data_IF_437465006215
#
_entry.id   IF_437465006215
#
_cell.length_a   1.000
_cell.length_b   1.000
_cell.length_c   1.000
_cell.angle_alpha   90.00
_cell.angle_beta   90.00
_cell.angle_gamma   90.00
#
_symmetry.space_group_name_H-M   'P 1'
#
loop_
_entity.id
_entity.type
_entity.pdbx_description
1 polymer ?
#
# COMPACT_ATOMS: atom_id res chain seq x y z
N UNK A 1 -11.15 29.65 4.09
CA UNK A 1 -10.09 28.68 4.09
C UNK A 1 -10.75 27.55 5.31
N UNK A 2 -11.06 26.77 5.05
CA UNK A 2 -11.56 25.23 6.49
C UNK A 2 -10.20 24.29 5.62
N UNK A 3 -9.24 24.34 7.30
CA UNK A 3 -8.40 22.93 7.43
C UNK A 3 -8.50 22.20 8.54
N UNK A 4 -8.09 20.59 8.33
CA UNK A 4 -8.28 20.09 9.46
C UNK A 4 -6.25 19.18 9.08
N UNK A 5 -5.50 18.88 10.31
CA UNK A 5 -4.75 18.32 9.93
C UNK A 5 -4.80 17.05 11.17
N UNK A 6 -4.43 15.92 10.81
CA UNK A 6 -4.50 15.13 11.73
C UNK A 6 -3.10 14.55 11.60
N UNK A 7 -2.00 13.88 12.68
CA UNK A 7 -0.74 13.51 12.84
C UNK A 7 -1.03 12.19 13.71
N UNK A 8 -0.46 11.22 13.57
CA UNK A 8 -0.97 10.09 14.67
C UNK A 8 0.64 9.49 14.62
N UNK A 9 0.79 9.19 15.81
CA UNK A 9 1.91 7.96 16.19
C UNK A 9 1.75 6.95 15.99
N UNK A 10 2.26 5.20 15.44
CA UNK A 10 1.98 4.25 15.80
C UNK A 10 3.13 3.48 16.21
N UNK A 11 2.96 2.53 17.22
CA UNK A 11 3.93 1.64 17.53
C UNK A 11 2.76 -0.01 17.37
N UNK A 12 3.20 -0.82 16.66
CA UNK A 12 2.25 -2.15 16.48
C UNK A 12 3.46 -3.15 17.08
N UNK A 13 3.14 -4.35 17.81
CA UNK A 13 3.95 -5.14 17.92
C UNK A 13 3.16 -6.82 17.36
N UNK A 14 3.25 -7.50 16.87
CA UNK A 14 3.17 -8.47 16.33
C UNK A 14 4.02 -10.32 17.05
N UNK A 15 3.02 -10.27 17.94
CA UNK A 15 3.42 -11.86 18.17
C UNK A 15 3.56 -13.38 17.25
N UNK A 16 4.58 -13.86 17.61
CA UNK A 16 4.09 -15.66 17.12
C UNK A 16 3.68 -15.35 15.15
N UNK A 17 4.21 -14.14 14.20
CA UNK A 17 3.44 -14.34 13.28
C UNK A 17 4.02 -15.14 12.32
N UNK A 18 2.52 -15.88 11.36
CA UNK A 18 2.94 -16.72 10.56
C UNK A 18 4.06 -16.78 9.53
N UNK A 19 5.39 -17.84 9.67
CA UNK A 19 5.72 -17.80 8.50
C UNK A 19 5.62 -19.24 7.85
N UNK A 20 5.75 -19.20 6.39
CA UNK A 20 6.11 -20.34 5.90
C UNK A 20 7.51 -20.94 5.55
N UNK A 21 7.92 -21.97 5.61
CA UNK A 21 8.89 -22.74 5.10
C UNK A 21 8.80 -23.79 3.85
N UNK A 22 9.31 -24.61 3.29
CA UNK A 22 9.17 -25.23 2.47
C UNK A 22 10.14 -26.22 3.16
N UNK A 23 9.39 -27.38 2.96
CA UNK A 23 9.95 -28.63 3.24
C UNK A 23 10.70 -29.56 2.49
N UNK A 24 11.71 -30.73 2.63
CA UNK A 24 11.80 -31.77 1.39
C UNK A 24 11.15 -31.79 0.63
N UNK A 25 11.05 -31.76 -0.37
CA UNK A 25 10.23 -32.12 -1.45
C UNK A 25 9.83 -33.99 -1.51
N UNK A 26 8.29 -33.88 -1.84
CA UNK A 26 8.04 -35.42 -1.66
C UNK A 26 8.57 -35.94 -3.43
N UNK A 27 8.18 -37.80 -2.82
CA UNK A 27 9.05 -38.12 -3.83
C UNK A 27 8.10 -38.46 -5.25
N UNK A 28 7.14 -37.85 -4.93
CA UNK A 28 5.93 -37.45 -6.20
C UNK A 28 6.07 -35.75 -7.18
N UNK A 29 7.43 -35.18 -6.87
CA UNK A 29 7.26 -34.05 -6.83
C UNK A 29 6.82 -32.75 -6.33
N UNK A 30 5.93 -33.32 -5.35
CA UNK A 30 5.04 -32.18 -4.28
C UNK A 30 5.97 -31.51 -3.57
N UNK A 31 5.38 -29.91 -3.35
CA UNK A 31 6.21 -29.25 -2.28
C UNK A 31 5.66 -29.54 -1.08
N UNK A 32 6.40 -29.58 -0.05
CA UNK A 32 5.19 -30.03 1.41
C UNK A 32 5.91 -28.41 2.13
N UNK A 33 5.10 -27.74 2.39
CA UNK A 33 5.20 -26.12 3.05
C UNK A 33 4.64 -26.59 4.47
N UNK A 34 5.38 -26.05 5.55
CA UNK A 34 5.42 -26.10 6.62
C UNK A 34 5.13 -24.23 7.18
N UNK A 35 3.69 -24.24 8.08
CA UNK A 35 3.46 -22.98 8.24
C UNK A 35 3.77 -23.30 9.99
N UNK A 36 4.52 -22.14 10.17
CA UNK A 36 5.57 -22.04 11.81
C UNK A 36 5.32 -20.65 12.20
N UNK A 37 5.19 -20.93 13.30
CA UNK A 37 5.32 -18.88 14.11
C UNK A 37 6.81 -18.87 13.93
N UNK A 38 7.02 -17.69 13.44
CA UNK A 38 8.24 -17.05 13.42
C UNK A 38 8.42 -16.34 14.84
N UNK A 39 9.51 -15.48 15.10
CA UNK A 39 10.06 -14.43 15.57
C UNK A 39 9.31 -13.23 16.23
N UNK A 40 7.71 -13.11 15.44
CA UNK A 40 7.18 -11.86 15.58
C UNK A 40 8.02 -10.83 14.51
N UNK A 41 7.30 -9.34 15.09
CA UNK A 41 7.71 -8.38 13.93
C UNK A 41 6.83 -7.24 15.10
N UNK A 42 7.84 -5.90 14.79
CA UNK A 42 7.56 -4.71 15.14
C UNK A 42 7.41 -3.73 14.00
N UNK A 43 6.06 -2.87 13.95
CA UNK A 43 5.85 -1.63 12.91
C UNK A 43 5.43 -0.92 13.41
N UNK A 44 6.33 0.72 13.15
CA UNK A 44 6.66 1.80 13.90
C UNK A 44 5.87 2.91 13.14
N UNK A 45 5.55 3.67 13.14
CA UNK A 45 5.86 5.23 11.93
C UNK A 45 5.03 6.24 12.54
N UNK A 46 4.49 6.89 11.57
CA UNK A 46 3.72 8.11 12.04
C UNK A 46 2.73 8.13 10.26
N UNK A 47 2.11 8.59 10.50
CA UNK A 47 0.31 9.11 9.64
C UNK A 47 0.28 10.21 9.93
N UNK A 48 -0.07 11.11 8.59
CA UNK A 48 -0.33 12.78 8.53
C UNK A 48 -1.17 12.73 7.46
N UNK A 49 -2.17 13.29 8.09
CA UNK A 49 -3.51 13.74 6.82
C UNK A 49 -3.75 14.79 7.05
N UNK A 50 -4.10 15.59 5.77
CA UNK A 50 -4.53 17.11 5.53
C UNK A 50 -5.82 17.11 4.81
N UNK A 51 -6.63 18.03 5.26
CA UNK A 51 -7.41 18.15 3.96
C UNK A 51 -7.68 19.51 4.43
N UNK A 52 -8.10 20.72 3.09
CA UNK A 52 -7.84 22.05 2.66
C UNK A 52 -8.90 22.08 1.82
N UNK A 53 -10.04 22.95 2.50
CA UNK A 53 -11.27 23.63 1.61
C UNK A 53 -11.01 24.88 1.32
N UNK A 54 -9.86 25.58 0.40
CA UNK A 54 -9.27 26.63 -0.23
C UNK A 54 -10.38 27.65 -0.93
N UNK A 55 -11.50 26.90 -1.60
CA UNK A 55 -12.44 27.85 -2.04
C UNK A 55 -13.75 27.11 -1.91
N UNK A 56 -14.91 27.31 -2.65
CA UNK A 56 -15.93 26.88 -2.71
C UNK A 56 -16.19 25.86 -3.60
N UNK A 57 -15.24 25.86 -4.41
CA UNK A 57 -14.76 24.92 -5.71
C UNK A 57 -13.58 24.09 -5.96
N UNK A 58 -12.94 24.69 -5.18
CA UNK A 58 -11.78 23.31 -4.77
C UNK A 58 -11.48 23.04 -3.60
N UNK A 59 -11.02 21.75 -3.20
CA UNK A 59 -10.78 20.97 -1.77
C UNK A 59 -9.61 20.30 -2.32
N UNK A 60 -8.69 19.98 -1.58
CA UNK A 60 -7.36 19.06 -1.25
C UNK A 60 -7.64 18.32 -0.40
N UNK A 61 -7.42 17.12 -0.38
CA UNK A 61 -7.39 16.09 0.73
C UNK A 61 -5.82 15.30 0.48
N UNK A 62 -4.92 15.26 1.50
CA UNK A 62 -3.46 14.48 0.89
C UNK A 62 -3.47 13.47 2.47
N UNK A 63 -2.69 12.51 2.12
CA UNK A 63 -2.49 11.61 3.30
C UNK A 63 -0.82 10.73 3.59
N UNK A 64 0.32 10.74 4.04
CA UNK A 64 1.45 10.17 3.91
C UNK A 64 1.92 9.52 5.26
N UNK A 65 2.15 8.13 4.68
CA UNK A 65 2.64 7.18 6.25
C UNK A 65 3.65 7.17 6.10
N UNK A 66 5.01 7.23 7.33
CA UNK A 66 5.85 6.98 7.02
C UNK A 66 6.21 5.91 7.93
N UNK A 67 7.08 4.83 7.82
CA UNK A 67 6.53 3.50 8.62
C UNK A 67 8.15 2.75 8.81
N UNK A 68 8.30 1.93 9.41
CA UNK A 68 9.78 1.06 9.46
C UNK A 68 8.94 -0.40 10.06
N UNK A 69 9.08 -1.77 9.49
CA UNK A 69 8.20 -2.80 9.14
C UNK A 69 9.44 -3.87 9.26
N UNK A 70 10.10 -4.26 10.52
CA UNK A 70 11.18 -5.44 10.83
C UNK A 70 10.93 -6.35 11.82
N UNK A 71 11.22 -7.71 11.81
CA UNK A 71 11.21 -9.08 12.25
C UNK A 71 12.08 -8.57 13.61
N UNK A 72 11.58 -9.26 14.30
CA UNK A 72 12.75 -9.24 16.06
C UNK A 72 13.90 -9.71 16.08
N UNK A 73 13.53 -10.72 15.09
CA UNK A 73 15.17 -11.32 14.82
C UNK A 73 15.04 -11.86 13.30
N UNK A 74 16.34 -11.90 12.78
CA UNK A 74 16.74 -12.22 11.23
C UNK A 74 15.68 -13.55 10.68
N UNK A 75 14.91 -12.91 9.94
CA UNK A 75 13.75 -14.09 9.50
C UNK A 75 14.78 -14.76 7.99
N UNK A 76 15.09 -16.15 8.05
CA UNK A 76 15.35 -17.22 7.55
C UNK A 76 14.11 -17.37 6.36
N UNK A 77 14.35 -16.53 4.98
CA UNK A 77 13.18 -17.13 3.65
C UNK A 77 13.29 -17.86 2.86
N UNK A 78 14.40 -18.01 2.48
CA UNK A 78 14.78 -19.10 1.82
C UNK A 78 15.49 -20.50 1.97
N UNK A 79 15.43 -21.44 1.74
CA UNK A 79 16.01 -22.78 2.09
C UNK A 79 17.75 -22.92 1.60
N UNK A 80 18.29 -22.35 0.32
CA UNK A 80 19.63 -22.03 0.37
C UNK A 80 19.95 -21.15 1.31
N UNK A 81 21.45 -22.04 2.31
CA UNK A 81 21.42 -21.76 3.22
C UNK A 81 22.82 -20.13 3.20
N UNK A 82 22.96 -20.04 1.54
CA UNK A 82 24.23 -19.01 1.26
C UNK A 82 23.14 -17.73 1.24
N UNK A 83 21.50 -17.62 1.34
CA UNK A 83 21.03 -16.34 0.62
C UNK A 83 20.90 -15.76 2.61
N UNK A 84 21.58 -14.30 2.63
CA UNK A 84 21.05 -14.33 4.11
C UNK A 84 19.54 -13.53 4.39
N UNK A 85 19.63 -14.38 5.91
CA UNK A 85 18.12 -13.57 6.37
C UNK A 85 18.27 -12.62 6.50
N UNK A 86 17.15 -11.70 6.41
CA UNK A 86 16.57 -10.44 6.48
C UNK A 86 15.38 -10.35 7.64
N UNK A 87 15.69 -8.41 7.68
CA UNK A 87 14.79 -7.99 8.57
C UNK A 87 13.84 -6.97 8.34
N UNK A 88 14.28 -6.53 7.73
CA UNK A 88 12.84 -6.05 7.44
C UNK A 88 11.82 -6.87 6.62
N UNK A 89 10.93 -6.43 6.64
CA UNK A 89 9.47 -7.21 6.32
C UNK A 89 9.29 -7.17 4.87
N UNK A 90 8.93 -8.39 4.01
CA UNK A 90 8.19 -8.36 2.51
C UNK A 90 7.32 -7.83 2.52
N UNK A 91 7.50 -7.10 1.23
CA UNK A 91 5.92 -6.67 0.74
C UNK A 91 5.46 -5.32 1.70
N UNK A 92 5.94 -4.65 2.58
CA UNK A 92 5.53 -3.53 3.32
C UNK A 92 6.48 -2.59 2.93
N UNK A 93 5.80 -1.50 2.15
CA UNK A 93 6.51 -0.27 2.04
C UNK A 93 7.20 0.96 3.24
N UNK A 94 8.01 1.05 3.32
CA UNK A 94 8.51 2.02 4.29
C UNK A 94 7.92 3.41 4.40
N UNK A 95 7.64 4.02 2.92
CA UNK A 95 6.23 5.17 2.42
C UNK A 95 5.85 4.76 1.85
N UNK A 96 4.36 5.43 1.55
CA UNK A 96 3.15 5.89 1.00
C UNK A 96 2.41 6.84 1.27
N UNK A 97 1.36 6.97 0.22
CA UNK A 97 0.37 8.41 0.56
C UNK A 97 -0.55 8.63 -0.68
N UNK A 98 -1.73 9.21 -0.85
CA UNK A 98 -2.17 9.56 -1.58
C UNK A 98 -2.61 11.08 -1.60
N UNK A 99 -3.46 11.44 -2.57
CA UNK A 99 -4.11 12.32 -2.34
C UNK A 99 -5.27 12.60 -2.89
N UNK A 100 -6.41 13.80 -3.21
CA UNK A 100 -7.36 14.06 -3.89
C UNK A 100 -7.65 15.27 -3.53
N UNK A 101 -7.99 15.96 -5.29
CA UNK A 101 -7.98 17.02 -5.62
C UNK A 101 -9.21 17.01 -6.38
N UNK A 102 -10.48 17.49 -5.38
CA UNK A 102 -11.77 17.95 -5.79
C UNK A 102 -11.81 19.07 -6.38
N UNK A 103 -12.49 19.35 -7.74
CA UNK A 103 -12.85 20.30 -8.49
C UNK A 103 -14.27 20.52 -9.05
N UNK A 104 -15.04 21.77 -8.23
CA UNK A 104 -16.45 22.15 -8.35
C UNK A 104 -16.76 23.26 -8.68
N UNK A 105 -16.17 23.41 -10.50
CA UNK A 105 -16.64 24.91 -10.48
C UNK A 105 -18.05 25.18 -10.67
N UNK A 106 -19.29 24.40 -11.07
CA UNK A 106 -20.32 24.84 -11.27
C UNK A 106 -20.91 23.57 -9.92
N UNK A 107 -22.36 24.01 -9.99
CA UNK A 107 -23.32 22.98 -8.58
C UNK A 107 -23.33 21.28 -9.05
N UNK A 108 -23.27 21.01 -10.47
CA UNK A 108 -23.63 20.51 -11.40
C UNK A 108 -22.31 19.21 -11.73
N UNK A 109 -21.08 19.87 -11.36
CA UNK A 109 -20.11 19.38 -12.08
C UNK A 109 -18.92 18.87 -10.82
N UNK A 110 -18.57 17.76 -11.28
CA UNK A 110 -17.27 17.95 -10.30
C UNK A 110 -15.84 16.61 -11.18
N UNK A 111 -15.27 17.17 -11.12
CA UNK A 111 -14.02 16.59 -11.36
C UNK A 111 -13.21 16.34 -10.38
N UNK A 112 -12.38 14.90 -9.74
CA UNK A 112 -11.76 14.61 -8.77
C UNK A 112 -10.40 13.85 -9.37
N UNK A 113 -8.97 14.56 -8.89
CA UNK A 113 -8.13 13.66 -9.65
C UNK A 113 -7.79 13.28 -8.17
N UNK A 114 -7.09 11.92 -8.18
CA UNK A 114 -6.75 10.98 -7.07
C UNK A 114 -5.51 10.69 -7.49
N UNK A 115 -4.37 10.23 -6.32
CA UNK A 115 -3.50 10.14 -6.94
C UNK A 115 -3.01 9.18 -5.55
N UNK A 116 -2.00 8.07 -5.95
CA UNK A 116 -1.76 7.20 -4.78
C UNK A 116 -0.11 7.13 -5.08
N UNK A 117 0.74 6.88 -4.04
CA UNK A 117 2.25 7.04 -4.54
C UNK A 117 2.20 5.38 -3.04
N UNK A 118 3.18 4.48 -3.56
CA UNK A 118 3.47 3.32 -3.22
C UNK A 118 5.36 3.13 -2.97
N UNK A 119 5.98 3.41 -1.92
CA UNK A 119 7.32 3.37 -1.38
C UNK A 119 8.09 2.11 -2.40
N UNK A 120 9.12 1.66 -2.16
CA UNK A 120 9.56 0.70 -2.47
C UNK A 120 9.60 -0.38 -1.28
N UNK A 121 9.30 -1.35 -1.70
CA UNK A 121 9.31 -2.53 -0.72
C UNK A 121 10.25 -4.15 -1.24
N UNK A 122 10.32 -4.18 -0.05
CA UNK A 122 11.56 -5.70 -0.01
C UNK A 122 10.36 -6.55 -1.09
N UNK A 123 11.08 -7.56 -1.87
CA UNK A 123 10.11 -8.80 -2.15
C UNK A 123 10.97 -9.99 -2.39
N UNK A 124 10.42 -10.74 -2.33
CA UNK A 124 10.89 -12.03 -2.72
C UNK A 124 11.30 -12.81 -4.14
N UNK A 125 12.52 -12.97 -4.63
CA UNK A 125 12.38 -13.34 -5.73
C UNK A 125 12.84 -14.83 -6.30
N UNK A 126 12.14 -15.97 -6.24
CA UNK A 126 12.75 -17.40 -5.76
C UNK A 126 13.30 -17.83 -7.23
N UNK A 127 14.21 -19.13 -7.12
CA UNK A 127 14.74 -19.29 -8.29
C UNK A 127 14.30 -20.27 -8.84
N UNK A 128 14.25 -19.68 -10.21
CA UNK A 128 13.17 -20.28 -11.44
C UNK A 128 12.79 -19.08 -11.93
N UNK A 129 12.26 -17.90 -11.70
CA UNK A 129 11.53 -16.95 -11.99
C UNK A 129 12.25 -16.01 -12.21
N UNK A 130 13.44 -16.15 -13.53
CA UNK A 130 14.09 -15.56 -14.42
C UNK A 130 15.09 -15.02 -13.58
N UNK A 131 15.45 -15.58 -11.89
CA UNK A 131 16.86 -15.59 -11.15
C UNK A 131 17.53 -16.88 -10.97
N UNK A 132 18.68 -17.05 -11.20
CA UNK A 132 19.67 -18.52 -10.61
C UNK A 132 19.26 -18.90 -8.99
N UNK A 133 19.43 -17.86 -8.61
CA UNK A 133 19.37 -18.06 -7.10
C UNK A 133 18.12 -17.45 -6.25
N UNK A 134 17.81 -17.58 -4.86
CA UNK A 134 16.77 -16.90 -4.50
C UNK A 134 17.18 -15.21 -3.76
N UNK A 135 17.04 -14.33 -4.21
CA UNK A 135 17.01 -13.30 -3.72
C UNK A 135 15.94 -12.18 -3.56
N UNK A 136 16.19 -11.45 -2.12
CA UNK A 136 15.68 -10.18 -1.79
C UNK A 136 16.08 -8.98 -2.56
N UNK A 137 15.04 -8.45 -3.02
CA UNK A 137 15.12 -7.51 -3.81
C UNK A 137 14.36 -6.33 -3.66
N UNK A 138 14.61 -5.33 -4.08
CA UNK A 138 14.11 -4.26 -3.59
C UNK A 138 12.82 -3.50 -4.67
N UNK A 139 11.78 -3.42 -4.70
CA UNK A 139 10.90 -3.01 -6.26
C UNK A 139 10.98 -1.59 -6.04
N UNK A 140 10.97 -0.59 -7.30
CA UNK A 140 11.08 0.43 -7.89
C UNK A 140 9.41 1.40 -6.46
N UNK A 141 9.70 2.42 -6.45
CA UNK A 141 8.16 2.80 -5.95
C UNK A 141 7.73 3.22 -7.20
N UNK A 142 5.86 2.95 -7.36
CA UNK A 142 5.37 3.34 -7.89
C UNK A 142 4.20 4.66 -7.90
N UNK A 143 3.81 5.19 -8.98
CA UNK A 143 2.24 6.01 -8.56
C UNK A 143 1.75 5.62 -9.46
N UNK A 144 0.34 5.78 -9.10
CA UNK A 144 -1.09 5.74 -9.78
C UNK A 144 -1.80 7.13 -9.33
N UNK A 145 -2.63 7.30 -11.08
CA UNK A 145 -2.97 8.71 -10.90
C UNK A 145 -4.33 8.39 -11.82
N UNK A 146 -5.23 9.00 -10.81
CA UNK A 146 -6.96 8.51 -11.56
C UNK A 146 -7.78 9.91 -11.81
N UNK A 147 -8.64 9.90 -12.52
CA UNK A 147 -9.32 10.82 -13.26
C UNK A 147 -10.81 10.54 -12.93
N UNK A 148 -11.83 11.00 -12.40
CA UNK A 148 -13.20 11.08 -12.16
C UNK A 148 -13.77 11.94 -12.45
N UNK A 149 -14.41 12.28 -14.04
CA UNK A 149 -15.68 12.97 -14.13
C UNK A 149 -17.07 12.75 -14.07
N UNK A 150 -17.38 13.82 -13.11
CA UNK A 150 -19.32 13.88 -12.50
C UNK A 150 -19.88 14.98 -13.07
N UNK A 151 -21.28 14.18 -13.24
CA UNK A 151 -22.19 15.39 -13.71
C UNK A 151 -23.45 14.94 -13.06
N UNK A 152 -23.87 15.53 -12.15
CA UNK A 152 -25.42 15.48 -11.74
C UNK A 152 -26.85 15.70 -12.23
N UNK A 153 -26.98 15.11 -13.32
CA UNK A 153 -29.03 15.66 -13.83
C UNK A 153 -29.81 15.69 -12.91
N UNK A 154 -30.20 17.07 -12.57
CA UNK A 154 -31.75 17.03 -11.52
C UNK A 154 -33.02 16.67 -12.76
N UNK A 155 -33.66 15.68 -12.65
CA UNK A 155 -34.45 15.12 -13.70
C UNK A 155 -36.00 15.91 -13.33
N UNK A 156 -36.52 15.62 -11.97
CA UNK A 156 -37.45 15.97 -11.39
C UNK A 156 -37.55 15.72 -10.02
N UNK A 157 -37.89 17.11 -9.80
CA UNK A 157 -38.26 17.66 -8.02
C UNK A 157 -36.82 16.87 -7.34
N UNK A 158 -36.96 15.63 -6.53
CA UNK A 158 -36.10 14.93 -5.63
C UNK A 158 -35.32 13.66 -6.78
N UNK A 159 -35.43 13.69 -8.03
CA UNK A 159 -34.59 12.84 -8.79
C UNK A 159 -33.30 13.19 -9.75
N UNK A 160 -32.49 12.90 -8.87
CA UNK A 160 -31.24 13.37 -9.58
C UNK A 160 -30.71 11.91 -10.84
N UNK A 161 -30.11 11.78 -11.28
CA UNK A 161 -29.23 11.20 -12.40
C UNK A 161 -28.11 11.48 -12.30
N UNK A 162 -27.11 10.83 -11.63
CA UNK A 162 -25.68 11.11 -11.86
C UNK A 162 -24.90 10.23 -12.72
N UNK A 163 -24.48 11.05 -13.70
CA UNK A 163 -23.53 10.51 -14.88
C UNK A 163 -22.14 11.01 -14.46
N UNK A 164 -21.00 9.86 -14.65
CA UNK A 164 -19.87 9.41 -14.09
C UNK A 164 -18.85 8.80 -15.68
N UNK A 165 -17.50 9.30 -15.67
CA UNK A 165 -16.63 8.79 -16.21
C UNK A 165 -15.21 8.31 -15.43
N UNK A 166 -14.72 7.75 -15.45
CA UNK A 166 -13.20 7.44 -14.75
C UNK A 166 -12.50 6.83 -15.85
N UNK A 167 -10.80 7.28 -15.75
CA UNK A 167 -9.54 7.20 -16.66
C UNK A 167 -8.70 6.31 -15.35
N UNK A 168 -8.21 5.54 -15.34
CA UNK A 168 -7.03 4.82 -14.63
C UNK A 168 -6.13 4.40 -15.31
N UNK A 169 -4.94 5.13 -14.57
CA UNK A 169 -3.20 4.82 -15.66
C UNK A 169 -2.69 3.48 -14.69
#
# INVERSE_FOLDING_TARGET
VQTNLLVEGFYTILDDVFALRDLEDTDDGGKIKERYNGSGAAVRGFNVEGRAIFTRWFELQAGVTLQQSRYKEPEQWSEDADVPPVRRMFRTPDAYGYFTASFKPVRNFTADLTGTCTGSMLVQHMAGSGVAQDAAVSTPSFFDMNVRLSYDLRIYKEITLQLYGCVHN
#
